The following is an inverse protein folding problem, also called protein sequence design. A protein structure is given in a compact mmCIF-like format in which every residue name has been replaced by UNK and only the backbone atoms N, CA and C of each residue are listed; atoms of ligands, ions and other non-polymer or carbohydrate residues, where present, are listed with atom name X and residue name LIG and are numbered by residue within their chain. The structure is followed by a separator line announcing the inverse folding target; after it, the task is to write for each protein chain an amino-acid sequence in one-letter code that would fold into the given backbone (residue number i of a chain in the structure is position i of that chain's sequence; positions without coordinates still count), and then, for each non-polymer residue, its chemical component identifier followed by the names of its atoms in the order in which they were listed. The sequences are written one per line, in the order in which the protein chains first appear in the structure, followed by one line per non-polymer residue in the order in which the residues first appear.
data_IF_009337163186
#
_entry.id   IF_009337163186
#
_cell.length_a   1.000
_cell.length_b   1.000
_cell.length_c   1.000
_cell.angle_alpha   90.00
_cell.angle_beta   90.00
_cell.angle_gamma   90.00
#
_symmetry.space_group_name_H-M   'P 1'
#
loop_
_entity.id
_entity.type
_entity.pdbx_description
1 polymer ?
#
# COMPACT_ATOMS: atom_id res chain seq x y z
N UNK A 1 18.50 -24.22 8.90
CA UNK A 1 17.76 -24.66 10.18
C UNK A 1 16.35 -23.71 9.45
N UNK A 2 15.23 -24.10 9.24
CA UNK A 2 14.34 -23.08 8.75
C UNK A 2 14.36 -21.93 9.89
N UNK A 3 13.96 -20.75 9.76
CA UNK A 3 14.34 -19.64 10.94
C UNK A 3 12.92 -20.08 11.38
N UNK A 4 12.52 -20.63 12.87
CA UNK A 4 11.50 -20.62 13.86
C UNK A 4 11.60 -19.47 14.54
N UNK A 5 10.25 -18.69 15.04
CA UNK A 5 10.40 -18.10 16.08
C UNK A 5 10.47 -19.23 17.07
N UNK A 6 10.93 -18.42 18.29
CA UNK A 6 11.21 -19.13 19.86
C UNK A 6 9.21 -19.04 20.54
N UNK A 7 9.59 -20.27 20.85
CA UNK A 7 8.02 -19.97 21.76
C UNK A 7 7.49 -19.20 22.71
N UNK A 8 8.64 -18.30 23.23
CA UNK A 8 7.99 -17.29 24.21
C UNK A 8 7.58 -16.34 22.82
N UNK A 9 8.31 -15.85 21.98
CA UNK A 9 7.72 -15.16 20.83
C UNK A 9 6.66 -15.79 20.26
N UNK A 10 6.15 -16.76 20.30
CA UNK A 10 4.91 -17.35 19.55
C UNK A 10 3.39 -16.90 20.60
N UNK A 11 3.98 -17.13 22.07
CA UNK A 11 3.10 -16.86 22.81
C UNK A 11 2.64 -15.48 23.14
N UNK A 12 3.79 -14.78 22.77
CA UNK A 12 3.53 -13.21 22.83
C UNK A 12 2.03 -12.85 22.19
N UNK A 13 2.96 -13.44 20.57
CA UNK A 13 1.95 -13.43 19.63
C UNK A 13 0.44 -13.48 20.11
N UNK A 14 0.39 -14.73 20.75
CA UNK A 14 -0.38 -15.02 20.78
C UNK A 14 -1.67 -14.35 21.75
N UNK A 15 -0.86 -13.84 23.02
CA UNK A 15 -1.57 -13.28 24.00
C UNK A 15 -1.99 -11.89 23.67
N UNK A 16 -1.20 -11.24 22.55
CA UNK A 16 -1.83 -9.76 21.83
C UNK A 16 -2.88 -10.09 20.57
N UNK A 17 -3.16 -11.42 19.90
CA UNK A 17 -4.19 -11.55 19.27
C UNK A 17 -5.39 -12.10 19.97
N UNK A 18 -5.32 -12.52 21.46
CA UNK A 18 -6.38 -12.96 22.11
C UNK A 18 -7.04 -11.33 22.24
N UNK A 19 -6.08 -10.27 22.91
CA UNK A 19 -7.10 -8.78 23.37
C UNK A 19 -7.61 -8.56 21.91
N UNK A 20 -7.42 -8.54 20.13
CA UNK A 20 -8.23 -8.70 19.19
C UNK A 20 -9.67 -9.42 18.98
N UNK A 21 -9.48 -10.34 19.91
CA UNK A 21 -10.71 -11.62 19.83
C UNK A 21 -11.52 -11.03 20.72
N UNK A 22 -11.64 -9.58 21.31
CA UNK A 22 -12.48 -9.51 22.45
C UNK A 22 -13.68 -9.27 21.86
N UNK A 23 -15.40 -9.06 21.99
CA UNK A 23 -16.59 -9.50 21.62
C UNK A 23 -17.01 -7.67 21.03
N UNK A 24 -17.57 -7.65 20.27
CA UNK A 24 -18.11 -5.96 19.55
C UNK A 24 -16.99 -5.62 18.72
N UNK A 25 -16.19 -5.99 18.71
CA UNK A 25 -14.71 -5.38 17.81
C UNK A 25 -14.51 -6.44 16.43
N UNK A 26 -14.00 -5.71 15.55
CA UNK A 26 -13.58 -6.13 14.51
C UNK A 26 -11.59 -7.00 14.70
N UNK A 27 -11.84 -8.01 13.49
CA UNK A 27 -10.42 -8.99 14.16
C UNK A 27 -8.99 -8.28 13.24
N UNK A 28 -8.34 -9.64 13.48
CA UNK A 28 -7.05 -9.43 12.57
C UNK A 28 -6.16 -10.25 12.44
N UNK A 29 -5.81 -10.27 11.33
CA UNK A 29 -5.22 -11.42 10.92
C UNK A 29 -3.57 -11.18 11.01
N UNK A 30 -2.86 -12.40 11.14
CA UNK A 30 -0.97 -11.79 11.21
C UNK A 30 -0.62 -13.13 10.56
N UNK A 31 0.39 -12.73 9.75
CA UNK A 31 0.93 -13.38 8.76
C UNK A 31 2.65 -13.23 8.85
N UNK A 32 3.67 -14.24 9.18
CA UNK A 32 4.79 -13.94 9.74
C UNK A 32 5.94 -15.00 8.53
N UNK A 33 6.25 -14.33 7.89
CA UNK A 33 7.09 -15.13 6.40
C UNK A 33 8.53 -14.98 6.45
N UNK A 34 9.17 -16.41 6.77
CA UNK A 34 10.78 -16.80 6.99
C UNK A 34 11.27 -15.75 5.14
N UNK A 35 12.68 -15.93 5.05
CA UNK A 35 13.13 -15.57 3.88
C UNK A 35 13.44 -16.24 3.27
N UNK A 36 12.81 -17.70 3.35
CA UNK A 36 13.09 -19.14 2.68
C UNK A 36 11.69 -19.15 2.09
N UNK A 37 10.68 -18.32 2.43
CA UNK A 37 9.42 -18.53 2.75
C UNK A 37 8.49 -19.16 2.73
N UNK A 38 8.46 -19.55 3.88
CA UNK A 38 8.46 -20.47 4.98
C UNK A 38 7.18 -19.82 5.59
N UNK A 39 5.66 -19.77 6.27
CA UNK A 39 5.25 -19.37 7.20
C UNK A 39 5.65 -19.98 8.42
N UNK A 40 5.95 -18.99 8.89
CA UNK A 40 6.56 -19.19 10.41
C UNK A 40 5.51 -18.77 11.51
N UNK A 41 4.59 -18.14 11.35
CA UNK A 41 3.58 -17.86 12.16
C UNK A 41 2.15 -17.54 11.19
N UNK A 42 1.28 -17.82 11.46
CA UNK A 42 -0.36 -17.05 10.87
C UNK A 42 -1.74 -17.66 11.73
N UNK A 43 -2.16 -16.51 12.09
CA UNK A 43 -3.50 -16.54 12.74
C UNK A 43 -4.65 -15.53 12.67
N UNK A 44 -5.46 -15.81 12.33
CA UNK A 44 -6.83 -15.01 12.54
C UNK A 44 -7.66 -14.87 13.29
N UNK A 45 -8.07 -13.63 14.21
CA UNK A 45 -9.05 -13.65 15.65
C UNK A 45 -10.15 -12.59 14.81
N UNK A 46 -11.24 -13.04 16.09
CA UNK A 46 -12.40 -12.46 16.31
C UNK A 46 -13.35 -12.42 14.84
N UNK A 47 -13.87 -11.28 14.22
CA UNK A 47 -15.54 -11.48 13.71
C UNK A 47 -14.56 -10.23 12.24
N UNK A 48 -15.17 -10.99 10.97
CA UNK A 48 -14.85 -10.09 9.50
C UNK A 48 -15.69 -9.03 9.65
N UNK A 49 -17.28 -9.23 10.09
CA UNK A 49 -18.00 -8.14 10.56
C UNK A 49 -18.83 -8.10 11.48
N UNK A 50 -18.98 -7.06 11.96
CA UNK A 50 -19.42 -6.97 13.85
C UNK A 50 -21.01 -7.36 13.96
N UNK A 51 -21.34 -6.78 12.73
CA UNK A 51 -23.22 -6.78 12.90
C UNK A 51 -23.41 -8.23 12.24
N UNK A 52 -22.95 -8.72 11.50
CA UNK A 52 -23.73 -9.96 11.16
C UNK A 52 -22.74 -11.10 11.66
N UNK A 53 -21.89 -10.94 12.91
CA UNK A 53 -21.09 -12.08 13.08
C UNK A 53 -20.16 -13.02 12.21
N UNK A 54 -20.03 -12.61 11.42
CA UNK A 54 -19.12 -13.27 10.46
C UNK A 54 -17.62 -13.41 11.04
N UNK A 55 -17.31 -15.38 11.32
CA UNK A 55 -15.63 -15.25 11.99
C UNK A 55 -14.69 -14.37 10.86
N UNK A 56 -13.69 -13.93 11.33
CA UNK A 56 -12.26 -13.73 10.30
C UNK A 56 -11.59 -15.08 10.19
N UNK A 57 -11.34 -15.34 9.03
CA UNK A 57 -10.53 -16.30 8.67
C UNK A 57 -9.14 -15.94 7.61
N UNK A 58 -8.36 -16.71 7.69
CA UNK A 58 -7.47 -16.52 7.31
C UNK A 58 -7.30 -16.25 5.55
N UNK A 59 -7.88 -16.72 4.99
CA UNK A 59 -8.80 -16.47 3.56
C UNK A 59 -9.75 -15.78 3.37
N UNK A 60 -10.10 -14.80 4.32
CA UNK A 60 -10.99 -13.65 4.20
C UNK A 60 -10.14 -12.85 3.51
N UNK A 61 -11.36 -12.09 2.19
CA UNK A 61 -10.85 -11.18 1.68
C UNK A 61 -10.72 -9.68 2.08
N UNK A 62 -10.08 -8.84 2.13
CA UNK A 62 -10.14 -7.32 2.34
C UNK A 62 -9.74 -6.06 1.63
N UNK A 63 -10.46 -5.50 1.61
CA UNK A 63 -10.27 -4.02 0.87
C UNK A 63 -8.57 -3.59 1.64
N UNK A 64 -7.97 -3.82 0.80
CA UNK A 64 -6.56 -3.43 1.32
C UNK A 64 -5.89 -1.55 1.06
N UNK A 65 -6.97 -1.31 0.37
CA UNK A 65 -6.68 0.63 0.48
C UNK A 65 -5.26 1.05 -0.64
N UNK A 66 -4.70 1.65 0.40
CA UNK A 66 -3.48 2.28 -0.13
C UNK A 66 -1.91 1.08 -0.50
N UNK A 67 -2.07 -0.24 0.40
CA UNK A 67 -1.58 -1.22 0.02
C UNK A 67 -1.34 -1.93 -1.52
N UNK A 68 -2.27 -1.97 -2.11
CA UNK A 68 -2.59 -2.06 -3.91
C UNK A 68 -1.13 -1.21 -4.53
N UNK A 69 -0.84 0.11 -3.80
CA UNK A 69 0.38 0.68 -4.62
C UNK A 69 1.97 -0.30 -4.43
N UNK A 70 2.25 -1.05 -3.23
CA UNK A 70 3.15 -1.88 -3.53
C UNK A 70 3.28 -2.77 -4.60
N UNK A 71 1.56 -3.28 -5.19
CA UNK A 71 1.17 -4.28 -6.45
C UNK A 71 1.65 -3.39 -7.76
N UNK A 72 1.35 -1.74 -8.03
CA UNK A 72 1.47 -1.72 -8.74
C UNK A 72 2.83 -0.56 -8.93
N UNK A 73 3.66 -0.70 -8.02
CA UNK A 73 4.95 -0.78 -7.96
C UNK A 73 6.01 -1.65 -8.74
N UNK A 74 5.27 -2.85 -8.10
CA UNK A 74 6.31 -3.99 -9.06
C UNK A 74 5.71 -4.10 -10.58
N UNK A 75 4.43 -4.15 -10.68
CA UNK A 75 4.26 -3.41 -11.97
C UNK A 75 4.49 -3.14 -12.89
N UNK A 76 4.74 -1.35 -12.51
CA UNK A 76 5.96 -0.60 -13.13
C UNK A 76 7.20 -0.89 -13.57
N UNK A 77 7.93 -1.56 -12.18
CA UNK A 77 9.31 -2.31 -12.48
C UNK A 77 9.49 -3.25 -13.24
N UNK A 78 8.37 -4.37 -13.35
CA UNK A 78 8.28 -5.16 -14.31
C UNK A 78 8.88 -4.39 -15.86
N UNK A 79 7.78 -3.30 -16.20
CA UNK A 79 8.19 -2.72 -17.56
C UNK A 79 8.93 -2.04 -17.34
N UNK A 80 9.89 -1.61 -16.26
CA UNK A 80 11.64 -0.82 -16.54
C UNK A 80 12.39 -2.15 -16.85
N UNK A 81 12.26 -3.47 -16.36
CA UNK A 81 12.94 -4.27 -16.55
C UNK A 81 12.91 -4.85 -17.72
N UNK A 82 12.25 -5.10 -18.41
CA UNK A 82 11.75 -5.76 -19.82
C UNK A 82 12.29 -3.92 -21.01
N UNK A 83 12.26 -2.65 -20.23
CA UNK A 83 12.37 -1.48 -21.30
C UNK A 83 11.64 -1.02 -21.81
N UNK A 84 10.44 -0.89 -21.53
CA UNK A 84 9.15 -0.53 -21.86
C UNK A 84 9.04 0.90 -21.20
N UNK A 85 9.34 0.98 -19.92
CA UNK A 85 8.96 2.20 -19.70
C UNK A 85 10.71 2.75 -18.73
N UNK A 86 10.84 3.61 -18.89
CA UNK A 86 11.99 4.48 -18.20
C UNK A 86 11.66 5.34 -16.87
N UNK A 87 12.66 4.93 -15.95
CA UNK A 87 12.55 5.82 -14.38
C UNK A 87 12.83 7.24 -14.72
N UNK A 88 13.83 8.00 -15.16
CA UNK A 88 14.16 8.96 -15.28
C UNK A 88 13.89 9.67 -16.34
N UNK A 89 13.38 9.02 -17.56
CA UNK A 89 12.76 9.73 -18.82
C UNK A 89 11.09 10.41 -18.26
N UNK A 90 10.94 11.89 -18.64
CA UNK A 90 9.84 12.25 -18.73
C UNK A 90 8.34 11.22 -19.08
N UNK A 91 7.61 10.95 -17.92
CA UNK A 91 6.40 10.00 -18.50
C UNK A 91 5.14 10.86 -19.10
N UNK A 92 5.40 12.15 -19.63
CA UNK A 92 4.36 12.05 -20.86
C UNK A 92 4.79 11.58 -22.06
N UNK A 93 5.72 10.92 -22.41
CA UNK A 93 5.79 10.19 -23.27
C UNK A 93 5.00 8.99 -23.38
N UNK A 94 4.66 8.22 -21.98
CA UNK A 94 3.65 7.52 -21.97
C UNK A 94 2.12 7.82 -21.55
N UNK A 95 2.07 9.40 -21.20
CA UNK A 95 0.83 10.12 -20.65
C UNK A 95 0.91 11.46 -21.01
N UNK A 96 0.57 11.36 -22.13
CA UNK A 96 0.50 13.13 -22.88
C UNK A 96 0.24 14.33 -22.15
N UNK A 97 -1.36 13.76 -20.93
CA UNK A 97 -1.41 14.64 -20.91
C UNK A 97 -0.89 15.39 -19.14
N UNK A 98 0.16 14.96 -19.23
CA UNK A 98 0.82 15.29 -18.22
C UNK A 98 2.58 16.12 -18.52
N UNK A 99 2.47 16.67 -19.86
CA UNK A 99 3.58 17.08 -20.74
C UNK A 99 3.64 18.69 -19.95
N UNK A 100 2.14 19.52 -20.09
CA UNK A 100 1.38 20.66 -19.45
C UNK A 100 1.15 20.79 -18.40
N UNK A 101 1.54 19.73 -17.52
CA UNK A 101 0.42 19.84 -16.05
C UNK A 101 0.61 21.29 -15.71
N UNK A 102 -0.48 21.57 -14.43
CA UNK A 102 -0.54 22.74 -14.04
C UNK A 102 -0.36 22.87 -12.62
N UNK A 103 0.34 23.79 -11.44
CA UNK A 103 1.01 23.51 -10.59
C UNK A 103 0.29 24.36 -9.98
N UNK A 104 -0.67 23.81 -8.59
CA UNK A 104 -1.48 25.28 -8.23
C UNK A 104 -0.86 26.16 -7.09
N UNK A 105 -1.05 26.91 -7.12
CA UNK A 105 0.21 27.88 -6.19
C UNK A 105 -0.74 28.81 -5.16
N UNK A 106 -1.98 28.96 -5.58
CA UNK A 106 -2.63 29.68 -5.02
C UNK A 106 -4.41 29.43 -4.80
N UNK A 107 -5.62 28.92 -3.69
CA UNK A 107 -6.24 28.36 -3.78
C UNK A 107 -6.80 29.32 -2.90
N UNK A 108 -8.57 29.98 -3.59
CA UNK A 108 -9.35 30.45 -2.57
C UNK A 108 -10.54 30.22 -2.89
N UNK A 109 -12.21 30.14 -2.28
CA UNK A 109 -13.13 30.12 -2.89
C UNK A 109 -12.92 30.89 -3.92
N UNK A 110 -12.88 32.05 -4.77
CA UNK A 110 -13.03 33.10 -5.56
C UNK A 110 -11.92 32.80 -7.25
N UNK A 111 -10.82 32.31 -6.73
CA UNK A 111 -9.48 31.92 -7.53
C UNK A 111 -8.77 30.86 -7.20
N UNK A 112 -8.77 29.67 -7.96
CA UNK A 112 -7.08 29.01 -8.72
C UNK A 112 -6.05 29.78 -9.05
N UNK A 113 -5.13 30.22 -8.66
CA UNK A 113 -4.29 30.10 -9.68
C UNK A 113 -3.26 28.85 -9.88
N UNK A 114 -2.75 28.64 -10.89
CA UNK A 114 -1.59 28.31 -11.28
C UNK A 114 -0.66 28.40 -12.51
N UNK A 115 0.46 28.01 -12.20
CA UNK A 115 1.63 27.95 -13.27
C UNK A 115 2.52 26.64 -13.87
N UNK A 116 3.00 26.46 -14.99
CA UNK A 116 3.41 25.08 -15.19
C UNK A 116 4.15 24.48 -14.88
N UNK A 117 4.67 23.39 -14.26
CA UNK A 117 5.52 22.44 -14.01
C UNK A 117 6.34 22.97 -14.08
N UNK A 118 7.56 23.40 -13.39
CA UNK A 118 8.98 23.53 -13.42
C UNK A 118 9.79 22.40 -14.31
N UNK A 119 9.95 21.30 -13.57
CA UNK A 119 10.24 20.14 -13.71
C UNK A 119 9.36 19.00 -14.39
N UNK A 120 9.94 18.41 -15.49
CA UNK A 120 9.07 17.08 -16.47
C UNK A 120 8.72 15.95 -15.43
N UNK A 121 7.30 15.12 -15.09
CA UNK A 121 7.38 14.54 -13.84
C UNK A 121 8.48 13.19 -14.54
N UNK A 122 8.37 12.28 -13.54
CA UNK A 122 9.06 10.83 -14.01
C UNK A 122 8.54 9.94 -13.10
N UNK A 123 8.65 8.59 -13.84
CA UNK A 123 8.01 7.49 -13.42
C UNK A 123 8.64 7.66 -11.75
N UNK A 124 10.30 7.93 -11.87
CA UNK A 124 10.91 7.81 -10.18
C UNK A 124 10.10 8.60 -8.84
N UNK A 125 9.53 9.81 -9.32
CA UNK A 125 9.12 11.19 -8.98
C UNK A 125 7.41 10.49 -8.59
N UNK A 126 6.97 9.73 -9.44
CA UNK A 126 5.79 9.06 -9.16
C UNK A 126 5.95 7.84 -7.93
N UNK A 127 6.72 7.17 -8.18
CA UNK A 127 6.88 5.53 -7.21
C UNK A 127 7.24 6.18 -6.18
N UNK A 128 8.32 7.48 -5.77
CA UNK A 128 8.87 8.08 -4.86
C UNK A 128 7.71 9.41 -3.84
N UNK A 129 6.72 9.40 -4.10
CA UNK A 129 5.64 10.41 -4.12
C UNK A 129 6.49 11.60 -4.14
N UNK A 130 7.17 11.94 -4.64
CA UNK A 130 7.54 13.19 -4.85
C UNK A 130 7.65 14.12 -6.60
N UNK A 131 6.38 13.67 -6.93
CA UNK A 131 5.98 14.28 -8.36
C UNK A 131 5.20 15.50 -7.82
N UNK A 132 4.67 16.03 -6.62
CA UNK A 132 4.11 17.35 -6.78
C UNK A 132 2.17 16.83 -6.34
N UNK A 133 2.04 15.64 -6.48
CA UNK A 133 0.52 15.16 -6.10
C UNK A 133 0.16 15.36 -4.50
N UNK A 134 -0.97 15.66 -4.29
CA UNK A 134 -1.77 15.57 -3.14
C UNK A 134 -2.89 14.80 -3.19
N UNK A 135 -3.85 14.59 -2.37
CA UNK A 135 -5.25 14.08 -1.81
C UNK A 135 -6.16 14.89 -1.08
N UNK A 136 -7.35 15.32 -1.74
CA UNK A 136 -7.51 16.57 -1.14
C UNK A 136 -8.95 15.95 -0.03
N UNK A 137 -8.75 14.80 0.12
CA UNK A 137 -9.58 14.67 1.83
C UNK A 137 -8.44 14.37 2.92
#
# INVERSE_FOLDING_TARGET
MPTQLSAEALQKFDILLDHYAEPGRPGTVVGIVSREGDIVYQRSVGLKNVETGETLTDDSVFWIASCTKMVTSIAAMQLVETGLIDLNEPVYRYLPELEDIQVMVESTPSLIKTRKAMTPITLRMLLTHTSGWGYSW
#
